data_IF_812761986450
#
_entry.id   IF_812761986450
#
_cell.length_a   1.000
_cell.length_b   1.000
_cell.length_c   1.000
_cell.angle_alpha   90.00
_cell.angle_beta   90.00
_cell.angle_gamma   90.00
#
_symmetry.space_group_name_H-M   'P 1'
#
loop_
_entity.id
_entity.type
_entity.pdbx_description
1 polymer ?
#
# COMPACT_ATOMS: atom_id res chain seq x y z
N UNK A 1 10.11 31.81 2.85
CA UNK A 1 9.00 31.83 3.39
C UNK A 1 8.32 30.48 4.03
N UNK A 2 8.42 29.73 4.99
CA UNK A 2 7.88 28.29 4.80
C UNK A 2 6.30 29.08 4.11
N UNK A 3 5.82 28.46 3.27
CA UNK A 3 3.94 28.29 3.28
C UNK A 3 3.55 27.36 4.36
N UNK A 4 2.38 27.84 4.97
CA UNK A 4 1.82 27.21 5.92
C UNK A 4 0.68 26.49 5.09
N UNK A 5 1.42 25.41 4.83
CA UNK A 5 0.50 24.10 4.72
C UNK A 5 -0.58 24.36 5.05
N UNK A 6 -1.85 24.18 4.07
CA UNK A 6 -3.42 24.00 5.39
C UNK A 6 -2.64 21.93 5.63
N UNK A 7 -3.49 21.57 6.66
CA UNK A 7 -3.45 20.30 6.92
C UNK A 7 -4.78 19.81 7.23
N UNK A 8 -4.72 18.61 6.46
CA UNK A 8 -6.49 18.21 6.53
C UNK A 8 -6.52 17.51 7.90
N UNK A 9 -7.60 16.55 8.22
CA UNK A 9 -8.35 15.72 9.48
C UNK A 9 -9.37 14.67 8.46
N UNK A 10 -9.72 13.75 8.77
CA UNK A 10 -10.46 12.69 8.38
C UNK A 10 -11.35 12.39 10.02
N UNK A 11 -12.41 12.98 9.77
CA UNK A 11 -13.39 12.35 10.85
C UNK A 11 -14.00 10.89 10.60
N UNK A 12 -14.14 10.33 11.64
CA UNK A 12 -14.45 8.77 11.44
C UNK A 12 -15.97 8.82 10.90
N UNK A 13 -16.52 7.15 10.56
CA UNK A 13 -17.31 6.91 9.85
C UNK A 13 -18.65 6.77 10.93
N UNK A 14 -20.01 7.25 10.72
CA UNK A 14 -20.89 6.68 11.78
C UNK A 14 -21.90 5.31 11.10
N UNK A 15 -21.74 5.11 9.97
CA UNK A 15 -21.77 3.66 9.36
C UNK A 15 -21.47 2.49 9.95
N UNK A 16 -22.06 1.19 10.17
CA UNK A 16 -21.32 0.07 11.03
C UNK A 16 -20.41 -0.25 9.97
N UNK A 17 -19.78 -0.99 10.51
CA UNK A 17 -19.12 -1.96 9.09
C UNK A 17 -19.71 -3.11 8.71
N UNK A 18 -19.35 -3.14 7.95
CA UNK A 18 -19.83 -4.73 6.82
C UNK A 18 -19.29 -5.75 6.23
N UNK A 19 -19.62 -6.90 6.53
CA UNK A 19 -19.37 -7.97 6.94
C UNK A 19 -18.14 -8.46 5.42
N UNK A 20 -18.25 -7.91 4.45
CA UNK A 20 -17.74 -8.14 2.81
C UNK A 20 -16.44 -7.69 3.47
N UNK A 21 -16.35 -6.39 4.15
CA UNK A 21 -14.85 -5.49 4.36
C UNK A 21 -14.00 -5.85 5.23
N UNK A 22 -14.72 -7.03 5.76
CA UNK A 22 -13.40 -7.70 6.89
C UNK A 22 -12.36 -8.46 6.60
N UNK A 23 -12.32 -8.54 5.50
CA UNK A 23 -10.81 -8.79 4.82
C UNK A 23 -9.77 -7.53 4.72
N UNK A 24 -10.36 -6.78 5.10
CA UNK A 24 -8.93 -5.55 4.59
C UNK A 24 -8.57 -5.79 6.66
N UNK A 25 -9.09 -5.93 7.30
CA UNK A 25 -8.63 -5.85 8.89
C UNK A 25 -7.36 -6.58 9.14
N UNK A 26 -6.76 -7.65 8.70
CA UNK A 26 -5.87 -8.61 9.06
C UNK A 26 -5.01 -7.29 8.03
N UNK A 27 -5.02 -7.31 6.45
CA UNK A 27 -4.14 -6.84 5.79
C UNK A 27 -3.43 -5.26 6.33
N UNK A 28 -4.43 -4.43 7.04
CA UNK A 28 -4.11 -3.39 7.57
C UNK A 28 -3.56 -3.36 9.12
N UNK A 29 -3.57 -4.80 9.80
CA UNK A 29 -2.89 -4.98 10.75
C UNK A 29 -1.21 -5.81 10.26
N UNK A 30 -1.10 -6.13 9.27
CA UNK A 30 0.24 -6.34 8.71
C UNK A 30 0.93 -4.95 8.51
N UNK A 31 0.36 -4.14 7.19
CA UNK A 31 0.74 -2.73 7.19
C UNK A 31 1.12 -2.12 8.46
N UNK A 32 0.56 -2.01 9.08
CA UNK A 32 0.45 -0.74 10.59
C UNK A 32 1.86 -1.82 11.48
N UNK A 33 2.20 -3.12 11.43
CA UNK A 33 3.33 -3.87 12.33
C UNK A 33 4.24 -3.00 11.25
N UNK A 34 4.16 -2.74 10.27
CA UNK A 34 5.62 -2.45 9.44
C UNK A 34 5.53 -0.92 10.13
N UNK A 35 5.13 -0.37 9.83
CA UNK A 35 4.67 0.99 10.07
C UNK A 35 5.56 1.55 11.63
N UNK A 36 5.05 0.62 12.27
CA UNK A 36 5.83 0.86 13.76
C UNK A 36 7.23 0.47 14.07
N UNK A 37 7.25 -0.75 13.19
CA UNK A 37 8.96 -1.46 12.67
C UNK A 37 9.56 -0.42 12.34
N UNK A 38 9.15 0.35 10.90
CA UNK A 38 9.88 0.91 10.43
C UNK A 38 10.04 2.75 10.37
N UNK A 39 9.03 3.40 11.05
CA UNK A 39 8.69 4.58 11.74
C UNK A 39 8.25 5.36 10.74
N UNK A 40 7.40 4.58 10.57
CA UNK A 40 6.42 5.33 9.03
C UNK A 40 5.18 6.00 9.91
N UNK A 41 4.67 6.70 9.47
CA UNK A 41 3.03 7.41 10.22
C UNK A 41 2.20 6.44 10.40
N UNK A 42 1.42 6.75 11.38
CA UNK A 42 0.27 5.98 11.74
C UNK A 42 -0.94 6.79 12.25
N UNK A 43 -2.35 6.82 12.19
CA UNK A 43 -2.78 7.29 12.06
C UNK A 43 -2.92 8.81 12.29
N UNK A 44 -2.40 9.78 11.55
CA UNK A 44 -1.88 10.97 11.61
C UNK A 44 -3.59 11.88 11.35
N UNK A 45 -2.90 13.36 12.10
CA UNK A 45 -4.44 14.07 11.92
C UNK A 45 -4.44 15.26 11.44
N UNK A 46 -2.89 15.29 11.12
CA UNK A 46 -2.60 16.62 9.82
C UNK A 46 -1.96 16.03 8.72
N UNK A 47 -2.84 15.96 7.81
CA UNK A 47 -2.26 14.94 6.76
C UNK A 47 -1.94 16.30 5.65
N UNK A 48 -0.84 16.32 5.21
CA UNK A 48 -0.11 17.82 4.35
C UNK A 48 -0.01 17.11 3.38
N UNK A 49 0.25 18.16 1.95
CA UNK A 49 0.53 17.49 0.35
C UNK A 49 1.33 16.35 0.39
N UNK A 50 2.92 16.72 0.80
CA UNK A 50 4.25 15.88 0.57
C UNK A 50 3.73 14.36 1.18
N UNK A 51 2.77 14.46 2.54
CA UNK A 51 2.48 13.05 2.58
C UNK A 51 1.44 12.40 1.26
N UNK A 52 0.84 13.28 1.35
CA UNK A 52 -0.32 13.02 -0.12
C UNK A 52 0.20 12.60 -1.32
N UNK A 53 0.98 13.26 -1.73
CA UNK A 53 1.88 12.88 -3.05
C UNK A 53 2.96 11.97 -3.03
N UNK A 54 3.40 11.46 -2.03
CA UNK A 54 4.65 10.25 -1.72
C UNK A 54 3.47 8.92 -1.89
N UNK A 55 2.52 9.17 -0.91
CA UNK A 55 1.55 8.14 -0.81
C UNK A 55 1.10 7.91 -2.27
N UNK A 56 0.53 8.76 -3.32
CA UNK A 56 0.62 9.09 -4.70
C UNK A 56 1.50 8.18 -5.62
N UNK A 57 3.05 8.82 -5.10
CA UNK A 57 3.66 7.91 -6.08
C UNK A 57 4.02 6.31 -5.85
N UNK A 58 4.08 6.13 -4.25
CA UNK A 58 4.24 5.08 -3.95
C UNK A 58 3.39 3.81 -4.36
N UNK A 59 1.72 4.01 -5.14
CA UNK A 59 0.72 3.63 -5.57
C UNK A 59 0.86 3.34 -7.03
N UNK A 60 1.16 4.55 -7.47
CA UNK A 60 1.46 4.71 -8.79
C UNK A 60 2.87 3.53 -9.44
N UNK A 61 3.64 3.56 -9.16
CA UNK A 61 4.77 3.17 -9.22
C UNK A 61 4.90 1.45 -9.04
N UNK A 62 4.20 0.99 -8.01
CA UNK A 62 3.91 -0.45 -7.61
C UNK A 62 2.79 -0.57 -8.93
N UNK A 63 1.60 0.07 -9.37
CA UNK A 63 0.39 -0.40 -10.09
C UNK A 63 1.20 -0.19 -11.44
N UNK A 64 1.94 0.59 -11.73
CA UNK A 64 3.07 0.84 -13.51
C UNK A 64 3.25 -0.40 -13.53
N UNK A 65 4.52 -0.89 -12.54
CA UNK A 65 5.02 -1.87 -12.20
C UNK A 65 4.62 -2.96 -12.90
N UNK A 66 3.05 -3.67 -12.05
CA UNK A 66 2.01 -4.61 -12.14
C UNK A 66 1.54 -4.34 -13.71
N UNK A 67 0.99 -3.38 -14.40
CA UNK A 67 0.73 -3.70 -16.01
C UNK A 67 1.91 -3.82 -16.61
N UNK A 68 3.26 -3.50 -16.43
CA UNK A 68 4.64 -3.64 -17.30
C UNK A 68 4.53 -5.35 -17.27
N UNK A 69 4.52 -6.01 -16.03
CA UNK A 69 4.63 -7.41 -16.02
C UNK A 69 3.21 -8.02 -16.58
N UNK A 70 2.04 -7.61 -16.70
CA UNK A 70 1.16 -7.74 -17.69
C UNK A 70 2.01 -8.21 -18.96
N UNK A 71 1.80 -7.18 -19.43
CA UNK A 71 2.34 -7.10 -20.65
C UNK A 71 3.78 -8.13 -21.56
N UNK A 72 4.54 -8.39 -20.32
CA UNK A 72 6.17 -9.37 -20.26
C UNK A 72 5.22 -10.59 -20.20
N UNK A 73 4.14 -10.82 -19.58
CA UNK A 73 3.38 -12.18 -19.29
C UNK A 73 4.53 -13.22 -18.06
N UNK A 74 4.83 -12.29 -17.13
CA UNK A 74 5.58 -12.53 -15.98
C UNK A 74 4.85 -13.23 -14.38
N UNK A 75 4.49 -14.07 -14.67
CA UNK A 75 3.36 -14.38 -13.42
C UNK A 75 4.23 -14.48 -12.31
N UNK A 76 5.03 -14.30 -11.87
CA UNK A 76 5.83 -14.16 -10.64
C UNK A 76 5.94 -12.63 -10.20
N UNK A 77 6.34 -11.61 -11.37
CA UNK A 77 6.33 -10.50 -11.39
C UNK A 77 4.94 -9.63 -10.66
N UNK A 78 3.60 -10.68 -11.91
CA UNK A 78 2.44 -9.90 -12.06
C UNK A 78 1.80 -10.41 -10.06
N UNK A 79 2.58 -11.30 -9.52
CA UNK A 79 1.78 -11.41 -8.51
C UNK A 79 2.23 -10.65 -7.01
N UNK A 80 4.02 -10.08 -7.53
CA UNK A 80 4.43 -9.49 -6.67
C UNK A 80 3.85 -7.65 -6.20
N UNK A 81 3.40 -7.58 -8.20
CA UNK A 81 2.92 -6.07 -7.84
C UNK A 81 1.59 -6.29 -7.71
N UNK A 82 0.96 -7.18 -7.71
CA UNK A 82 -0.83 -7.11 -7.04
C UNK A 82 -0.24 -6.88 -5.50
N UNK A 83 0.78 -7.94 -5.11
CA UNK A 83 1.41 -7.53 -3.46
C UNK A 83 0.84 -6.17 -2.90
N UNK A 84 2.19 -5.82 -3.45
CA UNK A 84 3.25 -4.83 -3.38
C UNK A 84 1.89 -3.11 -3.54
N UNK A 85 1.18 -3.17 -4.40
CA UNK A 85 0.22 -2.42 -4.80
C UNK A 85 -0.95 -2.60 -3.85
N UNK A 86 -1.06 -4.02 -2.98
CA UNK A 86 -1.96 -3.70 -2.08
C UNK A 86 -1.55 -3.17 -0.78
N UNK A 87 0.01 -3.48 -0.55
CA UNK A 87 0.55 -3.20 0.56
C UNK A 87 0.67 -1.47 0.60
N UNK A 88 0.95 -0.90 -0.54
CA UNK A 88 0.87 0.87 -0.11
C UNK A 88 -0.63 1.17 -0.51
N UNK A 89 -1.50 0.47 -1.37
CA UNK A 89 -2.90 0.61 -0.78
C UNK A 89 -3.38 0.91 0.86
N UNK A 90 -2.78 -0.19 1.54
CA UNK A 90 -2.65 -0.49 2.49
C UNK A 90 -2.51 0.43 3.89
N UNK A 91 -1.22 0.86 3.43
CA UNK A 91 -0.28 1.61 4.13
C UNK A 91 -1.18 3.34 3.88
N UNK A 92 -1.56 3.50 2.86
CA UNK A 92 -2.42 5.03 2.92
C UNK A 92 -3.52 4.59 4.04
N UNK A 93 -4.92 3.93 4.16
CA UNK A 93 -5.29 3.48 5.47
C UNK A 93 -4.17 4.04 6.57
N UNK A 94 -3.47 3.04 7.20
CA UNK A 94 -2.83 2.73 8.03
C UNK A 94 -2.00 4.33 8.40
N UNK A 95 -1.71 5.23 7.34
CA UNK A 95 -1.61 6.95 7.92
C UNK A 95 -2.75 7.87 8.11
N UNK A 96 -3.35 7.72 7.78
CA UNK A 96 -4.62 8.58 7.51
C UNK A 96 -5.53 8.10 9.08
N UNK A 97 -5.37 8.63 10.10
CA UNK A 97 -6.50 8.26 11.05
C UNK A 97 -7.70 8.25 10.50
N UNK A 98 -8.68 7.49 11.11
CA UNK A 98 -10.41 7.35 10.37
C UNK A 98 -10.66 6.20 9.63
N UNK A 99 -9.09 6.38 8.70
CA UNK A 99 -9.87 5.75 6.89
C UNK A 99 -10.26 4.67 7.23
N UNK A 100 -10.04 3.63 8.00
CA UNK A 100 -9.98 2.12 7.88
C UNK A 100 -11.51 2.42 8.36
N UNK A 101 -12.31 2.99 8.97
CA UNK A 101 -13.58 3.00 9.67
C UNK A 101 -14.64 3.02 8.36
N UNK A 102 -14.20 3.86 6.97
CA UNK A 102 -14.74 3.70 6.31
C UNK A 102 -14.80 2.97 4.62
N UNK A 103 -13.32 2.45 4.78
CA UNK A 103 -13.08 1.72 4.38
C UNK A 103 -13.98 0.35 4.69
N UNK A 104 -14.08 -0.46 6.24
CA UNK A 104 -14.98 -1.11 6.83
C UNK A 104 -16.89 -0.99 6.73
N UNK A 105 -16.73 0.31 6.68
CA UNK A 105 -18.32 0.58 6.50
C UNK A 105 -18.81 1.07 5.06
N UNK A 106 -18.47 1.02 4.26
CA UNK A 106 -18.51 1.01 2.72
C UNK A 106 -19.56 0.09 2.47
N UNK A 107 -20.72 0.22 1.62
CA UNK A 107 -21.60 -0.83 1.32
C UNK A 107 -21.29 -0.44 -0.25
N UNK A 108 -20.23 -1.20 -1.25
CA UNK A 108 -20.21 -1.45 -2.72
C UNK A 108 -21.24 -1.50 -3.52
N UNK A 109 -22.30 -2.20 -3.39
CA UNK A 109 -23.58 -2.03 -3.63
C UNK A 109 -24.69 -1.48 -3.19
N UNK A 110 -24.67 -0.92 -2.78
CA UNK A 110 -25.69 0.35 -2.19
C UNK A 110 -25.40 2.16 -3.09
N UNK A 111 -24.06 2.21 -3.30
CA UNK A 111 -23.82 3.14 -4.13
C UNK A 111 -24.44 3.48 -5.45
N UNK A 112 -25.37 4.57 -5.94
CA UNK A 112 -26.51 4.36 -7.09
C UNK A 112 -25.30 5.25 -8.19
N UNK A 113 -23.49 5.02 -7.80
CA UNK A 113 -22.81 5.74 -8.51
C UNK A 113 -21.74 5.09 -9.04
N UNK A 114 -21.39 4.06 -9.96
CA UNK A 114 -20.80 4.10 -10.71
C UNK A 114 -19.09 4.04 -10.10
N UNK A 115 -18.81 3.04 -9.62
CA UNK A 115 -17.24 2.70 -9.63
C UNK A 115 -17.36 1.36 -9.45
N UNK A 116 -17.41 0.79 -8.36
CA UNK A 116 -17.37 -1.02 -8.24
C UNK A 116 -17.90 -1.67 -8.92
N UNK A 117 -19.30 -1.62 -8.42
CA UNK A 117 -20.45 -2.40 -8.95
C UNK A 117 -20.69 -2.15 -10.59
N UNK A 118 -20.16 -1.26 -11.14
CA UNK A 118 -20.06 -0.84 -12.85
C UNK A 118 -18.95 -1.49 -12.95
N UNK A 119 -17.77 -1.38 -12.65
CA UNK A 119 -16.66 -2.18 -12.89
C UNK A 119 -16.60 -3.73 -13.34
N UNK A 120 -17.07 -4.13 -11.81
CA UNK A 120 -17.54 -5.86 -10.96
C UNK A 120 -18.50 -6.02 -12.25
N UNK A 121 -19.86 -5.54 -12.62
CA UNK A 121 -20.73 -6.12 -13.26
C UNK A 121 -20.03 -6.16 -14.94
N UNK A 122 -19.18 -5.17 -15.54
CA UNK A 122 -19.54 -4.82 -16.92
C UNK A 122 -17.85 -5.06 -17.18
N UNK A 123 -16.77 -5.33 -16.25
CA UNK A 123 -15.56 -5.31 -16.99
C UNK A 123 -15.11 -6.60 -16.39
N UNK A 124 -15.21 -7.14 -14.77
CA UNK A 124 -14.45 -8.54 -14.74
C UNK A 124 -15.38 -9.53 -14.96
N UNK A 125 -14.61 -10.58 -15.06
CA UNK A 125 -14.91 -11.52 -15.45
C UNK A 125 -14.43 -11.43 -17.15
N UNK A 126 -13.90 -10.91 -18.02
CA UNK A 126 -13.33 -10.80 -19.14
C UNK A 126 -11.77 -11.48 -19.30
N UNK A 127 -11.60 -11.67 -18.40
CA UNK A 127 -9.57 -12.73 -18.18
C UNK A 127 -9.36 -12.44 -17.14
N UNK A 128 -8.70 -13.30 -16.50
CA UNK A 128 -7.56 -12.93 -15.52
C UNK A 128 -6.73 -11.47 -15.56
N UNK A 129 -5.89 -11.83 -16.51
CA UNK A 129 -5.22 -10.08 -16.69
C UNK A 129 -5.53 -9.19 -17.02
N UNK A 130 -7.19 -9.38 -17.84
CA UNK A 130 -7.67 -7.88 -18.02
C UNK A 130 -8.36 -7.50 -16.85
N UNK A 131 -8.83 -8.53 -15.65
CA UNK A 131 -9.04 -8.11 -14.61
C UNK A 131 -8.37 -7.18 -13.54
N UNK A 132 -7.00 -7.44 -13.57
CA UNK A 132 -6.05 -7.35 -12.65
C UNK A 132 -5.22 -5.93 -13.61
N UNK A 133 -5.02 -5.80 -14.87
CA UNK A 133 -5.33 -4.79 -15.06
C UNK A 133 -6.33 -3.53 -15.13
N UNK A 134 -7.73 -3.86 -14.54
CA UNK A 134 -8.59 -3.14 -14.06
C UNK A 134 -8.51 -2.37 -13.23
N UNK A 135 -7.77 -3.70 -11.75
CA UNK A 135 -7.38 -3.38 -10.36
C UNK A 135 -5.89 -2.56 -10.45
N UNK A 136 -4.87 -2.33 -11.09
CA UNK A 136 -4.15 -1.64 -11.47
C UNK A 136 -4.59 -0.22 -11.86
N UNK A 137 -5.10 -0.36 -12.29
CA UNK A 137 -5.88 1.43 -13.34
C UNK A 137 -6.81 1.78 -12.36
N UNK A 138 -7.66 1.68 -11.42
CA UNK A 138 -8.08 2.01 -10.14
C UNK A 138 -6.89 2.36 -9.10
N UNK A 139 -5.68 1.63 -9.33
CA UNK A 139 -4.80 1.90 -7.94
C UNK A 139 -4.25 3.28 -8.51
N UNK A 140 -3.64 3.43 -10.07
CA UNK A 140 -3.62 4.56 -10.65
C UNK A 140 -4.74 5.86 -10.46
N UNK A 141 -6.07 5.29 -10.65
CA UNK A 141 -6.66 6.49 -10.42
C UNK A 141 -6.94 6.88 -8.87
N UNK A 142 -6.94 6.25 -8.05
CA UNK A 142 -6.42 6.49 -6.65
C UNK A 142 -5.23 7.04 -6.54
N UNK A 143 -4.42 7.02 -7.12
CA UNK A 143 -3.23 7.95 -6.91
C UNK A 143 -3.39 9.25 -7.26
N UNK A 144 -4.24 9.25 -8.55
CA UNK A 144 -4.70 10.80 -8.77
C UNK A 144 -5.58 11.55 -7.84
N UNK A 145 -6.43 10.59 -7.66
CA UNK A 145 -7.41 11.59 -6.45
C UNK A 145 -6.65 12.06 -5.16
N UNK A 146 -5.08 11.39 -5.15
CA UNK A 146 -4.52 12.06 -3.73
C UNK A 146 -3.64 12.78 -3.87
N UNK A 147 -3.41 13.05 -5.52
CA UNK A 147 -2.58 14.35 -5.57
C UNK A 147 -3.71 14.84 -6.48
N UNK A 148 -4.55 15.23 -6.41
CA UNK A 148 -5.99 15.86 -6.91
C UNK A 148 -6.06 16.93 -5.15
N UNK A 149 -6.05 16.09 -4.38
CA UNK A 149 -6.46 16.62 -3.03
C UNK A 149 -5.27 17.06 -2.17
N UNK A 150 -3.80 16.82 -2.75
CA UNK A 150 -2.35 17.29 -2.87
C UNK A 150 -1.89 19.11 -2.96
N UNK A 151 -2.86 18.79 -4.56
CA UNK A 151 -2.67 20.10 -4.95
C UNK A 151 -3.88 21.43 -4.69
N UNK A 152 -5.33 21.04 -3.89
CA UNK A 152 -6.10 21.68 -3.26
C UNK A 152 -5.82 21.98 -1.80
N UNK A 153 -5.35 21.24 -1.46
CA UNK A 153 -4.28 21.80 -0.08
C UNK A 153 -2.78 23.09 -0.45
N UNK A 154 -2.21 22.79 -1.57
CA UNK A 154 -1.11 23.15 -1.74
C UNK A 154 -2.07 25.31 -2.64
N UNK A 155 -3.12 24.77 -3.29
CA UNK A 155 -3.82 25.83 -3.36
C UNK A 155 -4.68 26.93 -2.48
N UNK A 156 -4.62 25.95 -1.35
CA UNK A 156 -5.78 26.74 -0.09
C UNK A 156 -6.98 26.46 -0.75
N UNK A 157 -7.58 25.47 -0.86
CA UNK A 157 -8.61 25.16 -1.58
C UNK A 157 -9.53 24.13 -0.49
N UNK A 158 -9.61 24.12 0.74
CA UNK A 158 -9.59 23.17 2.00
C UNK A 158 -11.06 22.66 1.58
N UNK A 159 -12.37 23.02 1.24
CA UNK A 159 -13.33 22.42 1.16
C UNK A 159 -13.75 21.35 -0.02
N UNK A 160 -12.54 21.60 -1.02
CA UNK A 160 -12.65 20.67 -2.12
C UNK A 160 -11.69 19.88 -1.61
N UNK A 161 -10.61 19.57 -0.95
CA UNK A 161 -9.69 18.85 -0.30
C UNK A 161 -10.51 17.68 0.87
N UNK A 162 -11.03 18.33 1.84
CA UNK A 162 -12.70 17.93 2.59
C UNK A 162 -13.32 17.22 1.85
N UNK A 163 -13.77 17.20 0.86
CA UNK A 163 -14.85 16.84 -0.13
C UNK A 163 -13.77 14.74 -0.42
N UNK A 164 -12.82 15.38 -1.11
CA UNK A 164 -12.01 14.60 -1.88
C UNK A 164 -11.70 13.42 -1.00
N UNK A 165 -10.84 14.10 0.24
CA UNK A 165 -10.30 12.94 1.16
C UNK A 165 -11.19 12.23 2.39
N UNK A 166 -12.30 12.62 2.20
CA UNK A 166 -13.72 11.53 1.93
C UNK A 166 -14.02 10.49 2.31
N UNK A 167 -13.70 10.55 0.01
CA UNK A 167 -14.08 9.76 -0.80
C UNK A 167 -12.54 8.70 -0.57
N UNK A 168 -11.70 8.94 -0.70
CA UNK A 168 -10.35 8.24 -0.57
C UNK A 168 -10.32 6.97 -0.04
N UNK A 169 -10.99 6.43 1.42
CA UNK A 169 -10.87 5.40 1.59
C UNK A 169 -12.26 4.28 1.13
N UNK A 170 -13.19 4.88 0.15
CA UNK A 170 -13.66 4.32 -0.83
C UNK A 170 -13.38 3.40 -2.15
N UNK A 171 -12.51 4.28 -2.67
CA UNK A 171 -11.41 3.73 -3.52
C UNK A 171 -10.11 2.86 -3.25
N UNK A 172 -9.81 3.55 -2.36
CA UNK A 172 -8.68 2.00 -1.65
C UNK A 172 -9.82 0.48 -1.42
N UNK A 173 -10.63 0.96 -0.63
CA UNK A 173 -11.63 -0.26 -0.88
C UNK A 173 -11.79 -1.36 -1.71
N UNK A 174 -11.96 -0.48 -2.85
CA UNK A 174 -12.38 -1.20 -3.88
C UNK A 174 -11.94 -1.73 -4.85
N UNK A 175 -10.12 -0.93 -4.98
CA UNK A 175 -8.79 -1.42 -5.02
C UNK A 175 -8.70 -3.17 -4.56
N UNK A 176 -9.30 -3.09 -3.49
CA UNK A 176 -8.24 -4.26 -2.54
C UNK A 176 -9.71 -5.17 -2.76
N UNK A 177 -11.00 -4.83 -2.80
CA UNK A 177 -12.17 -5.70 -3.21
C UNK A 177 -11.62 -6.43 -4.51
N UNK A 178 -11.37 -5.73 -5.66
CA UNK A 178 -11.20 -6.34 -7.08
C UNK A 178 -9.78 -7.11 -6.82
N UNK A 179 -8.38 -6.83 -6.57
CA UNK A 179 -7.50 -7.40 -6.17
C UNK A 179 -7.99 -9.13 -5.65
N UNK A 180 -8.56 -8.77 -4.41
CA UNK A 180 -9.36 -9.73 -4.19
C UNK A 180 -10.17 -10.96 -4.29
N UNK A 181 -10.97 -10.40 -5.52
CA UNK A 181 -12.21 -11.14 -6.04
C UNK A 181 -10.84 -11.81 -7.47
N UNK A 182 -10.23 -11.27 -8.17
CA UNK A 182 -9.71 -11.73 -9.17
C UNK A 182 -8.48 -12.81 -8.34
N UNK A 183 -7.78 -12.95 -7.68
CA UNK A 183 -6.82 -13.98 -7.36
C UNK A 183 -7.78 -14.99 -6.77
N UNK A 184 -9.42 -14.80 -6.02
CA UNK A 184 -9.90 -15.86 -6.12
C UNK A 184 -10.40 -16.64 -6.85
N UNK A 185 -10.99 -16.14 -8.10
CA UNK A 185 -11.42 -16.53 -8.84
C UNK A 185 -10.07 -17.50 -9.26
N UNK A 186 -9.17 -17.08 -9.23
CA UNK A 186 -8.01 -17.85 -9.69
C UNK A 186 -7.40 -18.46 -8.73
N UNK A 187 -7.78 -18.42 -7.64
CA UNK A 187 -7.43 -19.71 -6.74
C UNK A 187 -6.19 -19.22 -5.22
N UNK A 188 -5.99 -17.85 -5.77
CA UNK A 188 -4.83 -17.63 -4.83
C UNK A 188 -5.42 -16.65 -3.80
N UNK A 189 -5.03 -17.01 -2.43
CA UNK A 189 -5.69 -16.30 -1.47
C UNK A 189 -5.02 -14.76 -1.00
N UNK A 190 -5.32 -13.93 -1.64
CA UNK A 190 -5.02 -12.44 -1.03
C UNK A 190 -4.31 -12.38 0.26
N UNK A 191 -5.01 -13.21 1.30
CA UNK A 191 -4.41 -12.65 2.95
C UNK A 191 -2.77 -13.27 2.60
N UNK A 192 -2.95 -14.98 2.14
CA UNK A 192 -1.29 -15.99 2.55
C UNK A 192 -0.36 -14.62 1.67
N UNK A 193 -1.02 -13.79 0.18
CA UNK A 193 0.00 -13.50 -0.71
C UNK A 193 0.77 -12.22 -0.29
N UNK A 194 -0.01 -11.63 0.77
CA UNK A 194 -0.15 -10.31 1.33
C UNK A 194 0.95 -10.60 2.69
N UNK A 195 0.76 -11.63 3.48
CA UNK A 195 1.60 -12.14 4.54
C UNK A 195 3.05 -12.81 4.31
N UNK A 196 2.84 -13.41 2.89
CA UNK A 196 4.48 -13.81 2.47
C UNK A 196 5.23 -12.41 2.12
N UNK A 197 4.80 -11.44 1.70
CA UNK A 197 5.24 -10.25 1.01
C UNK A 197 5.64 -9.18 2.12
N UNK A 198 4.70 -9.07 3.29
CA UNK A 198 4.98 -8.39 4.62
C UNK A 198 6.16 -9.54 5.22
N UNK A 199 6.20 -10.56 5.45
CA UNK A 199 7.27 -11.47 6.12
C UNK A 199 8.97 -10.85 5.19
N UNK A 200 8.57 -10.83 4.17
CA UNK A 200 9.90 -10.53 3.12
C UNK A 200 10.13 -9.26 3.74
N UNK A 201 9.48 -7.99 3.41
CA UNK A 201 9.50 -6.85 4.24
C UNK A 201 10.11 -6.49 5.71
N UNK A 202 9.49 -7.58 6.75
CA UNK A 202 10.04 -7.11 7.98
C UNK A 202 11.52 -7.85 7.85
N UNK A 203 11.84 -8.79 7.29
CA UNK A 203 12.95 -8.86 7.12
C UNK A 203 13.85 -8.21 6.79
N UNK A 204 13.86 -6.86 6.27
CA UNK A 204 14.75 -5.88 6.00
C UNK A 204 15.90 -5.31 6.94
N UNK A 205 15.20 -5.39 8.36
CA UNK A 205 15.98 -4.95 9.45
C UNK A 205 16.91 -5.50 9.78
N UNK A 206 17.79 -4.56 10.32
CA UNK A 206 19.65 -4.66 10.73
C UNK A 206 20.23 -5.25 12.17
N UNK A 207 20.71 -6.26 12.42
CA UNK A 207 20.98 -6.68 13.35
C UNK A 207 21.32 -5.13 14.49
N UNK A 208 20.94 -5.59 15.74
CA UNK A 208 21.00 -4.69 16.77
C UNK A 208 22.60 -4.97 17.72
N UNK A 209 22.84 -6.22 16.82
CA UNK A 209 24.43 -6.55 17.44
C UNK A 209 25.30 -5.66 16.81
N UNK A 210 26.41 -5.18 17.49
CA UNK A 210 27.14 -4.00 16.91
C UNK A 210 28.01 -5.29 15.95
N UNK A 211 28.63 -6.05 16.18
CA UNK A 211 30.00 -7.07 15.13
C UNK A 211 28.92 -7.40 14.46
N UNK A 212 27.88 -7.95 14.53
CA UNK A 212 26.72 -8.75 13.49
C UNK A 212 26.58 -7.69 12.36
N UNK A 213 26.19 -6.35 12.72
CA UNK A 213 25.95 -5.17 11.83
C UNK A 213 27.03 -4.60 11.52
N UNK A 214 28.64 -4.18 11.99
CA UNK A 214 29.71 -4.10 10.92
C UNK A 214 29.83 -4.66 10.52
N UNK A 215 29.55 -6.69 10.36
CA UNK A 215 29.84 -7.58 9.16
C UNK A 215 28.65 -7.12 8.04
N UNK A 216 27.88 -7.16 8.51
CA UNK A 216 26.57 -6.84 7.50
C UNK A 216 26.79 -5.42 6.80
N UNK A 217 27.26 -4.18 7.38
CA UNK A 217 27.74 -3.11 6.80
C UNK A 217 28.78 -3.10 5.45
N UNK A 218 29.83 -3.98 6.36
CA UNK A 218 31.27 -4.75 5.39
C UNK A 218 30.89 -5.40 4.13
N UNK A 219 29.49 -5.87 4.01
CA UNK A 219 29.28 -7.22 2.77
C UNK A 219 27.86 -6.46 2.32
N UNK A 220 27.56 -5.16 2.19
CA UNK A 220 26.38 -4.76 1.76
C UNK A 220 26.39 -3.77 0.15
N UNK A 221 25.75 -3.79 -0.56
CA UNK A 221 25.38 -3.07 -1.78
C UNK A 221 25.67 -1.49 -1.49
N UNK A 222 25.57 -0.83 -0.46
CA UNK A 222 25.07 0.29 -0.44
C UNK A 222 26.22 1.58 -0.02
N UNK A 223 26.46 2.72 -0.51
CA UNK A 223 27.15 3.97 -0.67
C UNK A 223 27.67 3.65 1.10
N UNK A 224 28.96 3.73 1.51
CA UNK A 224 29.18 4.13 3.13
C UNK A 224 28.40 4.98 3.35
N UNK A 225 28.54 6.55 2.80
CA UNK A 225 28.34 7.74 2.68
C UNK A 225 27.27 8.10 2.64
N UNK A 226 26.37 7.32 2.48
CA UNK A 226 24.59 7.53 1.99
C UNK A 226 23.70 6.04 3.46
N UNK A 227 24.68 5.51 4.23
CA UNK A 227 23.74 4.43 4.67
C UNK A 227 23.73 5.26 6.18
N UNK A 228 22.92 4.88 6.69
CA UNK A 228 22.77 5.60 8.07
C UNK A 228 21.51 4.79 8.32
N UNK A 229 22.06 4.62 10.04
CA UNK A 229 20.99 3.58 10.96
C UNK A 229 19.91 4.29 11.87
N UNK A 230 19.10 3.92 12.20
CA UNK A 230 17.89 4.41 13.45
C UNK A 230 17.75 3.05 14.26
N UNK A 231 17.47 3.04 15.47
CA UNK A 231 17.24 2.77 16.17
C UNK A 231 15.18 1.66 16.46
N UNK A 232 14.92 0.61 15.81
CA UNK A 232 13.69 0.21 16.24
C UNK A 232 13.24 0.43 16.97
N UNK A 233 11.96 1.27 17.80
CA UNK A 233 11.26 1.57 18.86
C UNK A 233 10.56 0.13 19.09
N UNK A 234 9.86 -0.75 18.62
CA UNK A 234 8.83 -1.54 18.84
C UNK A 234 9.80 -2.73 18.81
N UNK A 235 10.89 -3.21 18.20
CA UNK A 235 11.63 -4.49 18.71
C UNK A 235 13.03 -4.65 18.38
N UNK A 236 13.66 -5.76 18.95
CA UNK A 236 15.32 -5.50 18.62
C UNK A 236 15.78 -5.39 17.30
N UNK A 237 16.51 -4.32 17.40
CA UNK A 237 17.43 -4.59 15.64
C UNK A 237 16.89 -2.78 15.22
N UNK A 238 17.94 -2.83 13.97
CA UNK A 238 18.40 -1.53 13.15
C UNK A 238 17.18 -1.11 11.84
N UNK A 239 16.70 0.02 11.74
CA UNK A 239 16.65 0.49 10.92
C UNK A 239 17.39 0.92 9.80
N UNK A 240 18.08 0.60 8.84
CA UNK A 240 18.97 0.71 7.48
C UNK A 240 18.23 1.86 6.60
N UNK A 241 18.59 3.03 6.49
CA UNK A 241 18.31 3.83 5.57
C UNK A 241 19.06 4.82 4.85
N UNK A 242 18.61 5.16 3.82
CA UNK A 242 19.05 6.17 2.53
C UNK A 242 19.48 7.51 3.20
N UNK A 243 20.56 8.21 3.47
CA UNK A 243 20.38 9.28 3.84
C UNK A 243 19.77 10.44 2.57
N UNK A 244 19.87 10.50 1.51
CA UNK A 244 19.29 10.99 0.39
C UNK A 244 18.06 11.42 0.18
N UNK A 245 17.03 10.06 0.69
CA UNK A 245 15.92 10.15 0.58
C UNK A 245 14.98 9.09 1.47
N UNK A 246 15.59 9.30 2.67
CA UNK A 246 14.76 7.85 3.62
C UNK A 246 14.33 6.80 2.86
N UNK A 247 14.64 6.07 1.78
CA UNK A 247 14.63 4.86 1.76
C UNK A 247 15.04 3.77 2.73
N UNK A 248 14.20 3.07 3.19
CA UNK A 248 14.53 1.64 4.04
C UNK A 248 15.49 0.54 2.90
N UNK A 249 16.51 0.21 3.66
CA UNK A 249 17.43 -0.56 2.88
C UNK A 249 17.32 -2.19 3.19
N UNK A 250 16.95 -2.63 2.66
CA UNK A 250 17.34 -4.38 2.81
C UNK A 250 18.69 -4.30 3.23
N UNK A 251 18.28 -5.20 4.79
CA UNK A 251 20.05 -5.94 5.41
C UNK A 251 20.37 -6.90 4.90
N UNK A 252 21.89 -7.50 4.77
CA UNK A 252 22.54 -8.23 4.05
C UNK A 252 21.75 -9.66 4.62
N UNK A 253 20.92 -10.03 5.25
CA UNK A 253 19.80 -10.88 5.59
C UNK A 253 18.53 -11.43 5.27
N UNK A 254 18.73 -9.83 4.65
CA UNK A 254 16.76 -10.19 3.80
C UNK A 254 16.77 -11.18 3.30
N UNK A 255 15.42 -11.43 3.27
CA UNK A 255 14.78 -12.62 2.73
C UNK A 255 14.04 -12.46 1.48
N UNK A 256 13.96 -12.17 0.32
CA UNK A 256 13.41 -12.41 -0.69
C UNK A 256 12.22 -13.01 -0.60
N UNK A 257 10.67 -12.46 -0.87
CA UNK A 257 9.21 -13.22 -0.84
C UNK A 257 9.85 -14.41 -1.91
N UNK A 258 9.28 -15.21 -1.21
CA UNK A 258 8.63 -16.73 -2.40
C UNK A 258 7.92 -17.29 -3.14
N UNK A 259 7.38 -16.33 -4.02
CA UNK A 259 5.85 -16.11 -4.71
C UNK A 259 5.83 -17.88 -5.29
N UNK A 260 6.41 -18.66 -5.29
CA UNK A 260 6.40 -20.03 -6.02
C UNK A 260 5.36 -20.66 -5.83
N UNK A 261 4.98 -20.68 -4.47
CA UNK A 261 3.84 -21.77 -4.05
C UNK A 261 2.35 -21.18 -4.71
N UNK A 262 2.38 -19.55 -4.81
CA UNK A 262 0.99 -18.80 -5.23
C UNK A 262 1.29 -18.80 -6.79
N UNK A 263 2.33 -19.09 -7.74
CA UNK A 263 1.65 -19.32 -8.83
C UNK A 263 1.73 -20.62 -9.37
N UNK A 264 2.05 -21.65 -8.24
CA UNK A 264 1.99 -23.22 -8.91
C UNK A 264 0.65 -23.23 -8.75
N UNK A 265 -0.07 -22.27 -7.00
CA UNK A 265 -1.69 -22.61 -6.91
C UNK A 265 -2.22 -21.68 -8.33
N UNK A 266 -2.02 -20.94 -9.20
CA UNK A 266 -2.71 -19.87 -9.82
C UNK A 266 -3.18 -20.87 -11.25
N UNK A 267 -4.37 -21.22 -11.16
CA UNK A 267 -5.18 -21.59 -12.35
C UNK A 267 -5.17 -20.84 -13.66
N UNK A 268 -4.87 -19.86 -13.66
CA UNK A 268 -5.31 -18.77 -14.67
C UNK A 268 -3.36 -18.36 -15.08
N UNK A 269 -2.70 -18.47 -14.77
CA UNK A 269 -1.40 -18.30 -15.22
C UNK A 269 -0.66 -18.92 -15.97
#
# INVERSE_FOLDING_TARGET
MKKNSLTLSLKSSDKPAITINNHIKPIYELVKEFHQVFGHPIDETAITPDMLYLRANLIREEAEEGLAAIDEGNAKEILDAVGDTVYVLAGTLVVIKNSMSHALSLDHFQLGAATIFNIMATEIGSGFMRDLETGFNLAITTAGLLVDIADYLDAGEEECACEDISRLPTYISDCLMVFRHVLHLSNVPLYGLIQAIHESNMSKLWSSDTEIRKRQIANCKYNPADLAFRTCISRDGMIGYRISDDKILKSPSYTPVDLTPFVEQCNSL
#
